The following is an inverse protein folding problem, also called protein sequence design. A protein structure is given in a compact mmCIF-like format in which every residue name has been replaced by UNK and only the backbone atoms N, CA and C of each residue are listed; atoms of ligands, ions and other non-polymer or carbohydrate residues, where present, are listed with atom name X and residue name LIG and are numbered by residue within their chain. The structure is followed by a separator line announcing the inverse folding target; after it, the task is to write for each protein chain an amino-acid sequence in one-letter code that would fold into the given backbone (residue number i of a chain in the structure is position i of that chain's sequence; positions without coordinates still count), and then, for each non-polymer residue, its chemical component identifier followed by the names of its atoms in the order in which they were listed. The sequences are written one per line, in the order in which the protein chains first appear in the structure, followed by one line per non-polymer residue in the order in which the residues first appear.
data_IF_942079490464
#
_entry.id   IF_942079490464
#
_cell.length_a   1.000
_cell.length_b   1.000
_cell.length_c   1.000
_cell.angle_alpha   90.00
_cell.angle_beta   90.00
_cell.angle_gamma   90.00
#
_symmetry.space_group_name_H-M   'P 1'
#
loop_
_entity.id
_entity.type
_entity.pdbx_description
1 polymer ?
#
# COMPACT_ATOMS: atom_id res chain seq x y z
N UNK A 1 -22.63 30.44 44.51
CA UNK A 1 -24.00 31.11 44.12
C UNK A 1 -23.70 32.14 43.04
N UNK A 2 -24.17 32.36 41.74
CA UNK A 2 -24.82 32.58 41.10
C UNK A 2 -24.41 31.98 39.38
N UNK A 3 -25.69 31.34 39.14
CA UNK A 3 -25.66 30.74 37.77
C UNK A 3 -25.80 31.70 36.93
N UNK A 4 -25.55 31.21 35.67
CA UNK A 4 -25.71 31.72 34.31
C UNK A 4 -25.89 30.88 33.24
N UNK A 5 -27.09 29.92 32.75
CA UNK A 5 -27.54 28.95 31.74
C UNK A 5 -27.62 29.66 30.82
N UNK A 6 -27.99 28.79 29.32
CA UNK A 6 -28.86 29.45 28.37
C UNK A 6 -27.93 29.86 27.49
N UNK A 7 -28.13 29.53 25.77
CA UNK A 7 -29.14 28.56 25.14
C UNK A 7 -28.31 27.65 24.15
N UNK A 8 -29.16 26.63 24.09
CA UNK A 8 -28.96 25.87 22.73
C UNK A 8 -30.02 26.60 21.93
N UNK A 9 -29.19 26.70 20.43
CA UNK A 9 -30.85 26.73 19.06
C UNK A 9 -30.72 25.50 18.40
N UNK A 10 -31.49 24.76 18.27
CA UNK A 10 -31.61 23.70 16.87
C UNK A 10 -32.26 24.51 15.97
N UNK A 11 -31.96 24.33 14.73
CA UNK A 11 -32.71 24.77 13.53
C UNK A 11 -32.64 23.57 12.90
N UNK A 12 -33.80 22.60 12.73
CA UNK A 12 -34.26 21.66 11.23
C UNK A 12 -34.43 22.72 10.07
N UNK A 13 -34.21 22.03 9.10
CA UNK A 13 -34.99 22.66 8.12
C UNK A 13 -34.84 21.57 6.91
N UNK A 14 -36.11 20.86 7.30
CA UNK A 14 -36.47 19.92 6.09
C UNK A 14 -37.32 20.68 5.31
N UNK A 15 -37.08 20.72 3.40
CA UNK A 15 -37.77 21.40 2.38
C UNK A 15 -37.60 20.17 1.40
N UNK A 16 -38.46 19.42 1.14
CA UNK A 16 -38.88 18.21 0.15
C UNK A 16 -38.80 19.50 -1.25
N UNK A 17 -38.30 19.10 -2.53
CA UNK A 17 -38.21 19.75 -3.64
C UNK A 17 -38.02 19.02 -4.60
N UNK A 18 -39.05 17.56 -5.53
CA UNK A 18 -38.54 17.16 -6.87
C UNK A 18 -40.03 16.91 -7.61
N UNK A 19 -39.80 16.82 -8.61
CA UNK A 19 -39.06 17.33 -10.27
C UNK A 19 -40.11 17.74 -11.23
N UNK A 20 -39.76 18.05 -12.48
CA UNK A 20 -39.88 17.13 -13.31
C UNK A 20 -39.34 17.18 -15.02
N UNK A 21 -39.47 16.01 -15.53
CA UNK A 21 -39.23 16.20 -17.05
C UNK A 21 -38.39 16.08 -17.54
N UNK A 22 -37.53 14.91 -17.71
CA UNK A 22 -36.47 14.41 -19.18
C UNK A 22 -37.27 13.60 -20.07
N UNK A 23 -37.10 14.92 -20.84
CA UNK A 23 -37.75 14.18 -22.87
C UNK A 23 -36.91 13.75 -23.33
N UNK A 24 -36.97 12.65 -24.43
CA UNK A 24 -36.52 11.69 -24.90
C UNK A 24 -35.62 12.08 -25.76
N UNK A 25 -34.21 12.06 -25.69
CA UNK A 25 -34.02 12.05 -26.84
C UNK A 25 -33.44 10.69 -28.09
N UNK A 26 -33.98 11.35 -29.37
CA UNK A 26 -34.48 10.20 -30.49
C UNK A 26 -32.72 10.01 -31.50
N UNK A 27 -32.72 8.83 -31.75
CA UNK A 27 -31.66 8.29 -32.69
C UNK A 27 -31.48 8.42 -33.75
N UNK A 28 -30.92 8.95 -34.67
CA UNK A 28 -30.67 8.66 -36.32
C UNK A 28 -30.17 7.55 -36.49
N UNK A 29 -30.75 6.75 -37.35
CA UNK A 29 -30.17 5.65 -37.96
C UNK A 29 -30.19 5.60 -40.00
N UNK A 30 -28.67 5.75 -40.54
CA UNK A 30 -29.11 5.11 -41.56
C UNK A 30 -27.83 5.48 -42.57
N UNK A 31 -27.35 4.78 -42.68
CA UNK A 31 -26.59 4.19 -44.35
C UNK A 31 -25.35 5.06 -44.47
N UNK A 32 -24.77 4.80 -45.91
CA UNK A 32 -24.20 3.21 -46.17
C UNK A 32 -23.20 3.65 -47.89
N UNK A 33 -22.37 3.52 -47.98
CA UNK A 33 -21.84 3.04 -49.48
C UNK A 33 -20.45 4.38 -49.21
N UNK A 34 -19.56 4.03 -50.68
CA UNK A 34 -19.39 3.06 -51.47
C UNK A 34 -17.56 2.64 -51.75
N UNK A 35 -16.78 2.14 -51.51
CA UNK A 35 -16.01 1.21 -52.44
C UNK A 35 -14.99 2.35 -53.20
N UNK A 36 -13.69 2.64 -53.12
CA UNK A 36 -12.57 2.22 -54.49
C UNK A 36 -11.26 2.27 -54.05
N UNK A 37 -10.55 1.21 -54.20
CA UNK A 37 -8.92 0.64 -54.31
C UNK A 37 -8.59 1.78 -55.95
N UNK A 38 -7.02 2.19 -55.36
CA UNK A 38 -6.69 2.17 -56.80
C UNK A 38 -5.26 2.19 -55.89
N UNK A 39 -3.92 1.25 -57.06
CA UNK A 39 -2.92 0.69 -56.57
C UNK A 39 -1.68 1.77 -57.41
N UNK A 40 -0.65 0.97 -57.05
CA UNK A 40 0.81 1.26 -57.57
C UNK A 40 1.22 3.00 -58.23
N UNK A 41 2.61 2.60 -58.05
CA UNK A 41 3.79 2.27 -57.76
C UNK A 41 5.07 3.06 -56.43
N UNK A 42 5.60 1.83 -55.65
CA UNK A 42 7.14 2.03 -55.61
C UNK A 42 8.10 2.84 -55.57
N UNK A 43 8.57 3.13 -54.63
CA UNK A 43 10.01 3.87 -54.89
C UNK A 43 10.96 3.22 -53.26
N UNK A 44 11.79 2.54 -53.35
CA UNK A 44 13.41 2.99 -53.27
C UNK A 44 13.03 3.37 -51.20
N UNK A 45 13.76 2.10 -50.66
CA UNK A 45 14.97 2.37 -48.98
C UNK A 45 15.58 3.75 -49.08
N UNK A 46 14.59 3.69 -47.86
CA UNK A 46 16.34 4.29 -46.68
C UNK A 46 16.32 3.82 -45.63
N UNK A 47 17.14 3.44 -45.45
CA UNK A 47 17.56 2.29 -44.01
C UNK A 47 18.11 3.38 -42.86
N UNK A 48 16.89 3.35 -41.90
CA UNK A 48 16.90 4.15 -41.02
C UNK A 48 16.98 3.08 -39.90
N UNK A 49 18.44 2.83 -39.64
CA UNK A 49 19.29 2.33 -38.11
C UNK A 49 18.44 2.35 -37.17
N UNK A 50 17.80 1.24 -36.71
CA UNK A 50 17.16 0.66 -35.27
C UNK A 50 18.26 1.19 -34.27
N UNK A 51 18.16 2.43 -34.24
CA UNK A 51 18.64 3.11 -33.08
C UNK A 51 17.97 2.32 -31.70
N UNK A 52 18.72 0.94 -30.94
CA UNK A 52 18.19 0.59 -29.57
C UNK A 52 17.70 1.94 -28.90
N UNK A 53 16.91 2.63 -28.68
CA UNK A 53 16.28 3.10 -27.83
C UNK A 53 16.08 1.56 -26.74
N UNK A 54 17.17 1.33 -25.73
CA UNK A 54 17.34 1.02 -24.35
C UNK A 54 16.60 2.44 -23.75
N UNK A 55 15.77 2.41 -23.57
CA UNK A 55 15.34 3.18 -23.07
C UNK A 55 15.33 2.68 -21.61
N UNK A 56 16.41 2.98 -20.45
CA UNK A 56 16.34 2.42 -19.42
C UNK A 56 15.00 1.87 -18.62
N UNK A 57 14.53 0.66 -18.71
CA UNK A 57 13.88 0.37 -17.75
C UNK A 57 14.45 1.21 -16.53
N UNK A 58 14.52 1.49 -15.87
CA UNK A 58 14.48 2.76 -14.88
C UNK A 58 14.44 1.52 -13.73
N UNK A 59 15.70 1.04 -13.15
CA UNK A 59 15.87 -0.37 -12.50
C UNK A 59 15.37 0.03 -10.96
N UNK A 60 13.74 -0.37 -10.78
CA UNK A 60 13.22 -0.18 -9.04
C UNK A 60 14.41 -1.41 -8.68
N UNK A 61 15.31 -1.77 -8.66
CA UNK A 61 16.18 -2.42 -8.01
C UNK A 61 16.83 -1.73 -6.85
N UNK A 62 16.46 -0.73 -7.00
CA UNK A 62 16.76 0.48 -5.43
C UNK A 62 15.13 -0.13 -3.91
N UNK A 63 14.38 -0.77 -4.96
CA UNK A 63 12.99 -1.00 -3.73
C UNK A 63 13.87 -2.03 -3.08
N UNK A 64 14.43 -3.16 -3.59
CA UNK A 64 14.90 -4.46 -3.24
C UNK A 64 16.72 -4.25 -2.71
N UNK A 65 17.44 -4.18 -3.39
CA UNK A 65 18.99 -4.05 -3.14
C UNK A 65 19.31 -3.07 -2.51
N UNK A 66 20.02 -3.61 -1.05
CA UNK A 66 20.41 -2.23 0.48
C UNK A 66 21.24 -1.12 -0.19
N UNK A 67 21.85 -1.86 -0.51
CA UNK A 67 23.20 -0.66 -1.36
C UNK A 67 22.61 0.72 -2.34
N UNK A 68 21.79 0.01 -3.07
CA UNK A 68 21.08 0.95 -4.00
C UNK A 68 19.94 1.97 -3.50
N UNK A 69 19.10 1.13 -2.22
CA UNK A 69 18.40 1.69 -1.14
C UNK A 69 18.92 2.97 -1.00
N UNK A 70 19.77 2.73 0.19
CA UNK A 70 20.51 3.54 0.52
C UNK A 70 21.01 5.27 -0.08
N UNK A 71 21.58 4.32 -1.14
CA UNK A 71 22.13 5.99 -2.01
C UNK A 71 21.38 6.22 -2.49
N UNK A 72 19.82 5.75 -3.27
CA UNK A 72 19.20 6.79 -3.76
C UNK A 72 18.45 7.33 -2.63
N UNK A 73 18.01 7.43 -1.67
CA UNK A 73 16.89 7.91 -0.50
C UNK A 73 17.75 8.40 0.50
N UNK A 74 18.90 8.25 0.70
CA UNK A 74 19.83 8.79 1.98
C UNK A 74 18.92 9.28 2.94
N UNK A 75 18.64 8.13 3.73
CA UNK A 75 17.73 8.03 4.82
C UNK A 75 16.14 8.60 5.00
N UNK A 76 16.00 8.91 3.66
CA UNK A 76 14.06 9.17 3.30
C UNK A 76 13.27 7.93 3.78
N UNK A 77 12.98 7.31 4.47
CA UNK A 77 11.95 5.89 4.71
C UNK A 77 10.98 6.28 4.01
N UNK A 78 10.01 8.00 4.45
CA UNK A 78 8.91 8.14 4.20
C UNK A 78 8.82 8.06 2.22
N UNK A 79 9.53 8.62 2.07
CA UNK A 79 9.56 8.22 0.18
C UNK A 79 9.82 6.83 -0.12
N UNK A 80 10.60 6.18 0.40
CA UNK A 80 10.66 4.36 0.07
C UNK A 80 9.52 3.81 0.41
N UNK A 81 8.62 4.50 2.02
CA UNK A 81 7.75 3.54 1.56
C UNK A 81 6.31 3.85 0.72
N UNK A 82 6.47 5.06 0.22
CA UNK A 82 5.55 5.43 -0.76
C UNK A 82 5.48 4.88 -2.03
N UNK A 83 7.34 4.72 -2.50
CA UNK A 83 7.61 4.16 -3.83
C UNK A 83 7.11 2.49 -3.69
N UNK A 84 7.83 2.10 -2.50
CA UNK A 84 7.18 0.60 -2.25
C UNK A 84 5.81 0.75 -2.64
N UNK A 85 4.94 1.16 -2.15
CA UNK A 85 3.22 1.15 -2.68
C UNK A 85 3.12 1.53 -4.07
N UNK A 86 3.70 2.61 -4.31
CA UNK A 86 3.22 2.75 -6.30
C UNK A 86 4.09 1.85 -7.22
N UNK A 87 4.98 1.48 -6.66
CA UNK A 87 5.54 0.18 -7.33
C UNK A 87 4.85 -1.03 -7.00
N UNK A 88 3.83 -1.24 -6.81
CA UNK A 88 3.38 -2.80 -6.09
C UNK A 88 4.38 -3.50 -5.42
N UNK A 89 5.15 -3.04 -4.83
CA UNK A 89 6.37 -3.64 -4.39
C UNK A 89 5.76 -5.01 -3.94
N UNK A 90 7.00 -5.84 -3.47
CA UNK A 90 6.46 -7.12 -2.84
C UNK A 90 7.70 -7.75 -1.50
N UNK A 91 7.01 -7.72 -0.65
CA UNK A 91 7.53 -8.24 0.50
C UNK A 91 7.82 -10.18 0.50
N UNK A 92 8.88 -10.48 0.69
CA UNK A 92 8.96 -12.14 0.81
C UNK A 92 8.05 -12.69 2.56
N UNK A 93 7.43 -12.58 2.94
CA UNK A 93 6.38 -12.39 3.88
C UNK A 93 6.66 -13.79 4.31
N UNK A 94 6.25 -14.35 5.69
CA UNK A 94 6.10 -15.44 6.67
C UNK A 94 6.79 -16.63 5.85
N UNK A 95 8.16 -16.31 5.11
CA UNK A 95 9.07 -17.59 4.61
C UNK A 95 8.77 -18.30 3.43
N UNK A 96 8.24 -17.10 2.37
CA UNK A 96 7.95 -17.66 0.96
C UNK A 96 6.95 -17.04 0.53
N UNK A 97 5.81 -16.40 1.36
CA UNK A 97 4.99 -16.07 0.41
C UNK A 97 4.85 -14.28 0.26
N UNK A 98 4.55 -14.00 -0.75
CA UNK A 98 4.83 -12.66 -1.90
C UNK A 98 3.61 -11.87 -1.56
N UNK A 99 3.48 -11.02 -0.75
CA UNK A 99 2.43 -9.85 -0.25
C UNK A 99 2.86 -8.32 -0.74
N UNK A 100 1.79 -8.08 -1.70
CA UNK A 100 2.29 -6.59 -2.00
C UNK A 100 2.13 -5.42 -0.98
N UNK A 101 2.82 -4.73 -0.59
CA UNK A 101 2.67 -3.40 0.00
C UNK A 101 1.53 -2.24 -0.33
N UNK A 102 0.39 -1.98 0.57
CA UNK A 102 -0.18 -1.25 0.46
C UNK A 102 -0.70 -0.10 1.47
N UNK A 103 -0.74 0.85 0.97
CA UNK A 103 -0.93 2.12 1.78
C UNK A 103 -2.21 2.49 1.98
N UNK A 104 -2.81 2.54 2.92
CA UNK A 104 -4.28 3.79 3.05
C UNK A 104 -3.97 4.78 2.42
N UNK A 105 -4.72 5.37 2.23
CA UNK A 105 -4.85 6.65 1.24
C UNK A 105 -3.88 7.89 2.07
N UNK A 106 -4.51 7.74 3.54
CA UNK A 106 -4.20 8.98 4.60
C UNK A 106 -2.38 8.41 5.03
N UNK A 107 -2.34 7.39 5.24
CA UNK A 107 -1.02 7.32 5.30
C UNK A 107 -0.07 7.36 4.16
N UNK A 108 -0.33 7.24 3.11
CA UNK A 108 0.59 6.87 1.98
C UNK A 108 0.61 8.86 2.12
N UNK A 109 -0.66 10.03 2.54
CA UNK A 109 -0.46 11.26 1.80
C UNK A 109 0.09 11.77 2.92
N UNK A 110 0.29 11.41 4.53
CA UNK A 110 1.11 11.63 5.71
C UNK A 110 2.72 11.15 5.02
N UNK A 111 3.23 10.58 4.55
CA UNK A 111 4.15 10.06 4.57
C UNK A 111 5.05 10.78 3.36
N UNK A 112 4.06 11.31 2.19
CA UNK A 112 3.88 12.36 0.84
C UNK A 112 4.54 13.50 1.97
N UNK A 113 3.55 13.78 2.68
CA UNK A 113 4.16 15.15 3.62
C UNK A 113 5.52 15.07 4.14
N UNK A 114 5.95 14.08 4.56
CA UNK A 114 7.03 13.87 5.59
C UNK A 114 8.28 13.69 4.56
N UNK A 115 8.12 13.07 3.60
CA UNK A 115 8.85 12.86 2.45
C UNK A 115 9.69 14.39 1.92
N UNK A 116 9.06 15.15 2.05
CA UNK A 116 9.11 16.56 1.57
C UNK A 116 9.61 17.82 2.31
N UNK A 117 9.82 17.20 3.59
CA UNK A 117 9.43 18.13 4.46
C UNK A 117 10.78 18.71 5.00
N UNK A 118 11.21 20.12 4.46
CA UNK A 118 12.65 20.59 5.37
C UNK A 118 12.69 20.98 6.62
N UNK A 119 11.67 21.01 7.34
CA UNK A 119 11.73 21.27 9.04
C UNK A 119 11.56 20.48 9.88
N UNK A 120 11.50 20.39 11.23
CA UNK A 120 11.04 19.92 12.77
C UNK A 120 10.48 18.67 12.26
N UNK A 121 9.48 18.31 11.41
CA UNK A 121 8.37 17.39 10.70
C UNK A 121 9.14 16.38 10.16
N UNK A 122 11.12 16.51 10.25
CA UNK A 122 11.96 15.48 9.99
C UNK A 122 11.67 14.46 11.23
N UNK A 123 11.16 14.58 12.48
CA UNK A 123 11.22 13.76 13.52
C UNK A 123 10.02 13.23 13.02
N UNK A 124 9.37 13.28 12.01
CA UNK A 124 7.66 12.20 11.85
C UNK A 124 8.45 11.19 10.68
N UNK A 125 9.31 11.09 9.94
CA UNK A 125 10.37 10.13 9.84
C UNK A 125 9.87 8.07 10.21
N UNK A 126 9.39 7.59 9.64
CA UNK A 126 9.37 6.40 10.04
C UNK A 126 10.76 5.69 10.78
N UNK A 127 10.71 4.82 11.62
CA UNK A 127 11.96 4.76 12.37
C UNK A 127 12.12 3.25 12.23
N UNK A 128 13.50 2.81 11.61
CA UNK A 128 13.96 1.50 11.22
C UNK A 128 15.07 1.12 12.46
N UNK A 129 14.51 -0.06 13.18
CA UNK A 129 15.51 -0.30 13.95
C UNK A 129 16.05 -1.55 13.58
N UNK A 130 17.73 -1.08 14.07
CA UNK A 130 18.87 -1.91 13.70
C UNK A 130 18.81 -3.68 14.04
N UNK A 131 19.57 -4.59 13.52
CA UNK A 131 19.83 -5.72 13.76
C UNK A 131 19.07 -6.29 15.07
N UNK A 132 19.33 -5.88 16.19
CA UNK A 132 19.36 -6.08 18.01
C UNK A 132 17.95 -6.54 17.85
N UNK A 133 16.83 -5.86 17.05
CA UNK A 133 15.78 -5.92 17.59
C UNK A 133 14.87 -7.17 16.18
N UNK A 134 15.16 -7.93 16.12
CA UNK A 134 14.08 -8.75 15.36
C UNK A 134 13.28 -9.26 15.70
N UNK A 135 12.60 -8.49 17.27
CA UNK A 135 11.32 -8.75 17.27
C UNK A 135 10.89 -7.73 17.70
N UNK A 136 9.03 -7.39 17.71
CA UNK A 136 8.69 -6.16 18.48
C UNK A 136 8.85 -6.19 19.35
N UNK A 137 8.38 -7.58 20.26
CA UNK A 137 8.75 -7.43 21.78
C UNK A 137 10.37 -6.95 22.39
N UNK A 138 11.47 -6.66 21.22
CA UNK A 138 12.47 -6.33 21.95
C UNK A 138 12.44 -5.07 21.29
N UNK A 139 11.79 -4.12 21.10
CA UNK A 139 11.86 -2.70 21.08
C UNK A 139 11.43 -2.12 21.97
N UNK A 140 12.51 -0.69 22.40
CA UNK A 140 12.51 -0.16 22.99
C UNK A 140 10.69 0.66 23.25
N UNK A 141 10.82 0.28 25.12
CA UNK A 141 9.35 0.93 25.39
C UNK A 141 8.00 0.04 24.84
N UNK A 142 8.76 -1.10 24.26
CA UNK A 142 7.23 -2.27 23.68
C UNK A 142 6.42 -2.41 25.16
N UNK A 143 5.34 -1.62 24.68
CA UNK A 143 3.55 -2.91 25.47
C UNK A 143 3.07 -3.34 24.38
N UNK A 144 2.48 -4.33 24.81
CA UNK A 144 1.32 -5.38 24.14
C UNK A 144 -0.04 -4.48 24.59
N UNK A 145 -0.08 -3.47 23.24
CA UNK A 145 -1.54 -2.71 23.59
C UNK A 145 -1.47 -2.79 21.73
N UNK A 146 -2.69 -2.40 21.12
CA UNK A 146 -3.16 -1.67 20.29
C UNK A 146 -2.51 -0.39 19.41
N UNK A 147 -1.88 0.36 20.49
CA UNK A 147 -1.46 2.11 20.03
C UNK A 147 0.21 1.35 19.25
N UNK A 148 -0.07 2.68 18.69
CA UNK A 148 0.80 3.10 17.77
C UNK A 148 0.96 3.85 17.72
N UNK A 149 2.28 4.58 17.19
CA UNK A 149 2.42 5.86 17.14
C UNK A 149 2.52 6.73 15.59
N UNK A 150 2.65 5.80 14.34
CA UNK A 150 3.02 6.22 13.12
C UNK A 150 4.26 6.62 12.68
N UNK A 151 5.09 6.53 13.68
CA UNK A 151 6.80 6.40 13.54
C UNK A 151 7.53 5.21 13.50
N UNK A 152 7.36 4.70 15.25
CA UNK A 152 8.10 3.06 15.33
C UNK A 152 7.22 1.86 15.14
N UNK A 153 5.66 2.17 15.24
CA UNK A 153 4.84 0.98 15.00
C UNK A 153 3.75 1.53 14.20
N UNK A 154 3.13 0.61 13.18
CA UNK A 154 1.89 1.11 12.66
C UNK A 154 1.14 -0.17 12.60
N UNK A 155 -0.53 0.40 12.61
CA UNK A 155 -1.50 -0.45 12.27
C UNK A 155 -1.52 -0.74 11.06
N UNK A 156 -2.09 -2.10 10.50
CA UNK A 156 -1.62 -2.99 9.09
C UNK A 156 -2.50 -4.13 9.68
N UNK A 157 -3.15 -4.26 8.42
CA UNK A 157 -3.55 -6.21 7.62
C UNK A 157 -2.88 -6.76 6.84
N UNK A 158 -2.47 -7.76 7.74
CA UNK A 158 -3.04 -9.35 6.77
C UNK A 158 -4.03 -9.24 5.66
N UNK A 159 -4.16 -9.06 4.01
CA UNK A 159 -5.05 -9.40 3.35
C UNK A 159 -4.90 -10.06 2.43
N UNK A 160 -5.75 -11.53 2.67
CA UNK A 160 -5.67 -12.59 1.52
C UNK A 160 -6.80 -12.54 0.39
N UNK A 161 -6.73 -12.75 -0.75
CA UNK A 161 -7.57 -13.36 -1.85
C UNK A 161 -8.41 -11.84 -2.57
N UNK A 162 -6.60 -10.84 -2.79
CA UNK A 162 -7.21 -9.50 -3.34
C UNK A 162 -6.60 -10.22 -4.71
N UNK A 163 -7.90 -9.79 -5.89
CA UNK A 163 -7.59 -10.00 -7.19
C UNK A 163 -6.69 -9.17 -7.65
N UNK A 164 -5.68 -9.46 -8.73
CA UNK A 164 -4.22 -8.76 -9.14
C UNK A 164 -3.17 -8.78 -8.12
N UNK A 165 -2.97 -8.94 -6.85
CA UNK A 165 -2.42 -8.28 -5.98
C UNK A 165 -0.86 -8.99 -7.03
N UNK A 166 -0.03 -7.93 -6.93
CA UNK A 166 1.33 -8.66 -6.95
C UNK A 166 2.20 -9.87 -6.55
N UNK A 167 3.16 -10.55 -6.60
CA UNK A 167 3.69 -11.07 -5.84
C UNK A 167 2.68 -12.75 -6.53
N UNK A 168 1.79 -12.74 -6.80
CA UNK A 168 1.09 -14.16 -7.95
C UNK A 168 0.30 -15.18 -6.69
N UNK A 169 0.23 -14.28 -5.21
CA UNK A 169 -0.54 -15.41 -4.80
C UNK A 169 -1.42 -14.49 -3.91
N UNK A 170 -2.06 -13.26 -4.55
CA UNK A 170 -3.35 -12.44 -4.51
C UNK A 170 -3.11 -11.74 -3.04
N UNK A 171 -2.14 -11.84 -2.52
CA UNK A 171 -1.83 -11.28 -0.81
C UNK A 171 -1.44 -9.58 -0.94
N UNK A 172 -1.74 -9.34 -0.16
CA UNK A 172 -1.82 -7.70 0.41
C UNK A 172 -1.34 -7.71 2.04
N UNK A 173 -0.05 -6.94 2.37
CA UNK A 173 0.05 -5.98 3.49
C UNK A 173 -0.30 -5.02 3.33
N UNK A 174 -1.22 -4.68 4.06
CA UNK A 174 -1.68 -2.83 4.51
C UNK A 174 -1.09 -2.79 5.65
N UNK A 175 -0.63 -1.19 5.36
CA UNK A 175 -0.74 -0.08 6.36
C UNK A 175 -1.48 0.69 6.26
N UNK A 176 -1.62 1.57 7.55
CA UNK A 176 -2.71 2.64 7.95
C UNK A 176 -2.23 3.48 8.87
N UNK A 177 -3.02 4.61 8.72
CA UNK A 177 -2.67 5.83 9.48
C UNK A 177 -3.20 5.60 10.90
N UNK A 178 -2.50 5.04 12.22
CA UNK A 178 -3.12 5.08 13.31
C UNK A 178 -3.97 6.29 13.80
N UNK A 179 -4.94 6.77 13.20
CA UNK A 179 -5.77 7.95 14.03
C UNK A 179 -7.30 7.36 13.71
N UNK A 180 -8.35 8.00 14.28
CA UNK A 180 -9.56 7.51 14.17
C UNK A 180 -10.24 7.85 12.92
N UNK A 181 -10.02 8.55 12.31
CA UNK A 181 -10.50 9.11 10.98
C UNK A 181 -9.48 8.94 9.80
N UNK A 182 -9.16 7.70 9.53
CA UNK A 182 -8.66 6.84 8.78
C UNK A 182 -9.90 5.77 8.31
N UNK A 183 -10.19 5.99 6.96
CA UNK A 183 -11.09 5.14 6.60
C UNK A 183 -10.87 3.61 6.59
N UNK A 184 -9.62 3.62 6.44
CA UNK A 184 -8.84 1.89 6.28
C UNK A 184 -8.21 1.73 7.72
N UNK A 185 -7.94 2.11 8.50
CA UNK A 185 -7.58 1.94 9.82
C UNK A 185 -8.41 1.14 10.29
N UNK A 186 -7.91 0.61 11.61
CA UNK A 186 -8.14 -0.48 12.26
C UNK A 186 -9.52 -0.01 13.09
N UNK A 187 -10.35 -0.91 12.73
CA UNK A 187 -12.20 -1.00 13.03
C UNK A 187 -12.27 -0.83 14.57
N UNK A 188 -12.99 -0.03 15.38
CA UNK A 188 -13.18 -0.26 17.06
C UNK A 188 -12.73 -1.46 17.55
N UNK A 189 -13.67 -2.63 16.86
CA UNK A 189 -13.66 -4.17 17.32
C UNK A 189 -11.72 -4.65 16.98
N UNK A 190 -11.39 -4.34 16.09
CA UNK A 190 -10.05 -4.43 16.40
C UNK A 190 -8.98 -4.04 17.25
N UNK A 191 -9.22 -2.65 17.47
CA UNK A 191 -8.61 -2.00 18.65
C UNK A 191 -8.94 -2.26 19.57
N UNK A 192 -10.51 -2.50 20.23
CA UNK A 192 -11.36 -3.03 21.24
C UNK A 192 -10.37 -4.87 21.47
N UNK A 193 -10.55 -5.74 20.57
CA UNK A 193 -10.03 -7.20 20.54
C UNK A 193 -8.65 -7.31 20.71
N UNK A 194 -7.66 -6.49 20.48
CA UNK A 194 -6.28 -6.25 20.39
C UNK A 194 -5.82 -8.00 20.50
N UNK A 195 -5.85 -8.86 19.47
CA UNK A 195 -5.56 -10.44 19.27
C UNK A 195 -4.28 -10.47 18.66
N UNK A 196 -3.70 -8.70 17.85
CA UNK A 196 -2.72 -8.94 16.98
C UNK A 196 -1.10 -8.98 17.19
N UNK A 197 -0.69 -9.84 18.13
CA UNK A 197 0.13 -10.25 18.99
C UNK A 197 0.25 -11.91 18.85
N UNK A 198 -1.55 -12.43 18.85
CA UNK A 198 -1.60 -13.97 19.30
C UNK A 198 -1.00 -14.57 17.89
N UNK A 199 -1.38 -15.78 17.76
CA UNK A 199 -1.10 -16.77 16.34
C UNK A 199 -2.18 -16.83 15.90
N UNK A 200 -1.94 -16.91 14.58
CA UNK A 200 -2.91 -16.77 13.64
C UNK A 200 -3.76 -17.86 13.98
N UNK A 201 -3.85 -18.88 13.89
CA UNK A 201 -4.78 -19.54 14.60
C UNK A 201 -5.72 -19.88 15.28
N UNK A 202 -5.86 -18.88 15.70
CA UNK A 202 -6.49 -18.74 17.47
C UNK A 202 -7.01 -17.13 17.31
N UNK A 203 -6.75 -16.60 15.82
CA UNK A 203 -7.55 -14.88 15.96
C UNK A 203 -8.73 -15.22 14.93
N UNK A 204 -9.31 -14.17 14.83
CA UNK A 204 -10.81 -13.87 14.02
C UNK A 204 -10.15 -13.01 12.42
N UNK A 205 -10.36 -13.88 11.58
CA UNK A 205 -10.14 -13.79 10.17
C UNK A 205 -11.34 -12.68 10.04
N UNK A 206 -11.31 -11.53 9.68
CA UNK A 206 -12.82 -11.26 9.29
C UNK A 206 -12.85 -10.72 8.01
N UNK A 207 -14.21 -11.11 7.43
CA UNK A 207 -14.47 -11.01 6.20
C UNK A 207 -14.72 -9.81 5.67
N UNK A 208 -15.24 -9.64 4.45
CA UNK A 208 -15.40 -8.50 3.60
C UNK A 208 -16.62 -7.74 4.11
N UNK A 209 -17.63 -8.70 4.59
CA UNK A 209 -19.19 -8.04 5.37
C UNK A 209 -19.22 -7.37 6.62
N UNK A 210 -17.62 -7.86 7.89
CA UNK A 210 -17.89 -7.86 8.62
C UNK A 210 -17.33 -6.70 9.02
N UNK A 211 -15.88 -6.33 8.21
CA UNK A 211 -15.12 -5.13 8.23
C UNK A 211 -15.78 -3.87 7.94
N UNK A 212 -16.87 -3.95 6.90
CA UNK A 212 -17.89 -2.94 6.25
C UNK A 212 -19.14 -2.74 7.55
N UNK A 213 -19.24 -3.46 8.18
CA UNK A 213 -20.55 -3.29 9.25
C UNK A 213 -19.55 -2.34 10.43
N UNK A 214 -18.41 -2.84 10.71
CA UNK A 214 -17.06 -2.46 11.49
C UNK A 214 -16.71 -1.37 11.52
N UNK A 215 -17.06 -0.73 9.94
CA UNK A 215 -16.91 0.84 9.27
C UNK A 215 -16.14 1.29 8.22
N UNK A 216 -15.62 0.09 8.01
CA UNK A 216 -14.36 -0.28 6.50
C UNK A 216 -15.08 -0.32 5.52
N UNK A 217 -16.26 0.79 5.81
CA UNK A 217 -17.42 0.90 4.49
C UNK A 217 -16.84 0.58 2.51
N UNK A 218 -15.77 0.39 2.07
CA UNK A 218 -15.40 0.14 0.78
C UNK A 218 -14.24 -0.92 0.74
N UNK A 219 -13.95 -2.14 1.88
CA UNK A 219 -13.00 -3.02 2.04
C UNK A 219 -13.13 -3.46 0.98
N UNK A 220 -14.54 -4.68 0.56
CA UNK A 220 -14.89 -5.26 -0.38
C UNK A 220 -14.69 -4.37 -2.08
N UNK A 221 -14.92 -3.57 -2.21
CA UNK A 221 -14.25 -2.65 -3.58
C UNK A 221 -12.98 -2.12 -3.92
N UNK A 222 -12.46 -2.25 -2.30
CA UNK A 222 -10.80 -2.42 -2.69
C UNK A 222 -10.16 -3.76 -2.51
N UNK A 223 -10.47 -4.61 -1.84
CA UNK A 223 -9.89 -5.98 -2.55
C UNK A 223 -10.34 -6.98 -2.54
N UNK A 224 -11.80 -6.84 -3.35
CA UNK A 224 -12.62 -7.93 -3.56
C UNK A 224 -13.11 -8.64 -3.02
N UNK A 225 -14.32 -9.18 -3.61
CA UNK A 225 -16.00 -9.52 -2.57
C UNK A 225 -15.02 -10.69 -1.72
N UNK A 226 -14.57 -11.33 -2.13
CA UNK A 226 -13.97 -12.89 -0.88
C UNK A 226 -12.34 -12.88 -0.20
N UNK A 227 -12.09 -11.46 -0.60
CA UNK A 227 -11.13 -11.21 0.65
C UNK A 227 -11.42 -10.98 1.91
N UNK A 228 -10.64 -11.20 2.80
CA UNK A 228 -10.66 -11.82 4.36
C UNK A 228 -9.51 -11.64 5.02
N UNK A 229 -9.32 -10.31 6.44
CA UNK A 229 -8.00 -9.86 6.68
C UNK A 229 -8.05 -10.35 8.44
N UNK A 230 -6.79 -10.30 8.78
CA UNK A 230 -6.28 -10.04 9.63
C UNK A 230 -5.23 -8.94 10.18
N UNK A 231 -5.39 -8.99 11.55
CA UNK A 231 -4.67 -7.01 11.85
C UNK A 231 -3.43 -7.16 12.59
N UNK A 232 -2.48 -7.13 12.07
CA UNK A 232 -1.29 -6.93 13.49
C UNK A 232 -0.75 -5.39 13.47
N UNK A 233 -0.38 -5.33 14.82
CA UNK A 233 0.69 -4.32 14.85
C UNK A 233 1.97 -4.18 13.82
N UNK A 234 2.47 -3.57 13.29
CA UNK A 234 3.95 -3.83 12.12
C UNK A 234 4.79 -2.62 12.84
N UNK A 235 6.18 -3.00 12.43
CA UNK A 235 7.28 -2.36 12.47
C UNK A 235 8.26 -2.87 11.78
N UNK A 236 9.12 -1.56 11.45
CA UNK A 236 10.51 -2.26 10.75
C UNK A 236 11.78 -2.03 11.21
N UNK A 237 12.91 -3.41 10.75
CA UNK A 237 14.32 -3.12 11.44
C UNK A 237 14.63 -3.59 10.09
N UNK A 238 16.24 -3.41 10.12
CA UNK A 238 17.73 -4.22 9.61
C UNK A 238 17.90 -5.25 9.93
N UNK A 239 18.22 -6.13 9.18
CA UNK A 239 19.29 -7.20 8.99
C UNK A 239 20.70 -7.38 9.08
N UNK A 240 21.54 -7.96 9.54
CA UNK A 240 23.11 -7.89 9.08
C UNK A 240 23.25 -8.01 7.74
N UNK A 241 22.40 -7.99 6.95
CA UNK A 241 22.85 -7.81 5.51
C UNK A 241 22.33 -6.05 4.89
N UNK A 242 21.66 -5.35 5.94
CA UNK A 242 21.14 -4.24 5.72
C UNK A 242 19.88 -4.26 4.64
N UNK A 243 18.98 -5.55 4.77
CA UNK A 243 17.80 -5.93 4.06
C UNK A 243 16.78 -5.06 4.79
N UNK A 244 15.48 -4.14 4.19
CA UNK A 244 14.52 -3.69 4.87
C UNK A 244 12.85 -4.75 5.06
N UNK A 245 13.30 -4.98 6.65
CA UNK A 245 12.33 -5.77 6.95
C UNK A 245 10.84 -5.03 7.14
N UNK A 246 9.88 -5.22 7.09
CA UNK A 246 8.78 -5.24 7.29
C UNK A 246 8.29 -6.39 8.01
N UNK A 247 7.78 -5.98 9.50
CA UNK A 247 7.88 -7.23 10.41
C UNK A 247 5.91 -7.27 11.56
N UNK A 248 5.80 -8.34 11.28
CA UNK A 248 3.93 -8.10 12.17
C UNK A 248 4.37 -8.42 13.93
N UNK A 249 3.61 -8.27 14.78
CA UNK A 249 3.84 -8.03 16.07
C UNK A 249 4.25 -10.49 16.59
N UNK A 250 3.39 -10.65 15.62
CA UNK A 250 3.19 -11.74 15.81
C UNK A 250 4.78 -12.86 15.59
N UNK A 251 5.41 -12.26 14.83
CA UNK A 251 7.03 -12.91 14.30
C UNK A 251 7.31 -13.17 12.97
N UNK A 252 5.92 -12.78 12.44
CA UNK A 252 5.51 -13.31 10.85
C UNK A 252 6.49 -11.82 10.50
N UNK A 253 6.99 -12.08 9.44
CA UNK A 253 8.37 -11.31 8.74
C UNK A 253 8.89 -11.48 7.68
N UNK A 254 9.42 -10.22 6.55
CA UNK A 254 9.63 -10.87 5.27
C UNK A 254 10.29 -9.06 5.01
N UNK A 255 11.01 -9.34 3.98
CA UNK A 255 11.76 -8.11 3.51
C UNK A 255 11.53 -8.17 1.72
N UNK A 256 11.84 -6.63 1.42
CA UNK A 256 10.93 -6.20 -0.23
C UNK A 256 11.82 -7.31 -0.91
N UNK A 257 11.58 -8.09 -1.77
CA UNK A 257 11.99 -9.10 -2.61
C UNK A 257 11.38 -8.48 -4.28
N UNK A 258 11.91 -8.92 -5.46
CA UNK A 258 11.16 -9.06 -6.53
C UNK A 258 10.61 -10.03 -6.75
N UNK A 259 9.04 -9.72 -7.09
CA UNK A 259 8.38 -11.33 -7.32
C UNK A 259 8.95 -12.13 -8.45
N UNK A 260 9.25 -13.29 -7.93
CA UNK A 260 9.82 -14.87 -9.17
C UNK A 260 9.40 -14.54 -10.09
N UNK A 261 10.22 -14.75 -10.99
CA UNK A 261 9.88 -14.22 -12.37
C UNK A 261 9.09 -13.01 -13.12
N UNK A 262 9.44 -12.16 -12.39
CA UNK A 262 9.19 -10.60 -12.60
C UNK A 262 10.00 -10.24 -13.73
N UNK A 263 9.87 -8.65 -14.05
CA UNK A 263 11.16 -8.04 -14.66
C UNK A 263 12.06 -7.48 -13.69
N UNK A 264 11.84 -7.26 -12.75
CA UNK A 264 12.90 -7.03 -11.41
C UNK A 264 13.78 -8.25 -10.95
N UNK A 265 13.38 -9.18 -11.21
CA UNK A 265 14.03 -10.74 -10.70
C UNK A 265 15.29 -10.86 -11.09
N UNK A 266 15.23 -11.03 -12.57
CA UNK A 266 16.10 -10.75 -13.67
C UNK A 266 17.70 -9.76 -13.50
N UNK A 267 17.03 -8.79 -13.15
CA UNK A 267 18.23 -7.55 -12.91
C UNK A 267 18.74 -7.67 -11.75
N UNK A 268 18.06 -7.95 -10.55
CA UNK A 268 18.17 -8.29 -8.77
C UNK A 268 19.25 -9.42 -8.94
N UNK A 269 19.24 -10.75 -9.39
CA UNK A 269 20.00 -11.66 -9.74
C UNK A 269 21.39 -11.68 -10.24
N UNK A 270 20.58 -10.43 -11.80
CA UNK A 270 22.57 -10.36 -12.07
C UNK A 270 23.21 -9.39 -11.16
N UNK A 271 22.85 -8.31 -10.55
CA UNK A 271 23.19 -7.36 -9.58
C UNK A 271 23.72 -7.99 -8.41
N UNK A 272 23.18 -8.95 -7.76
CA UNK A 272 23.51 -10.04 -6.55
C UNK A 272 24.96 -11.09 -6.85
N UNK A 273 24.49 -11.26 -8.33
CA UNK A 273 25.50 -12.34 -8.64
C UNK A 273 27.09 -11.47 -8.77
N UNK A 274 26.77 -10.49 -9.62
CA UNK A 274 27.73 -9.05 -9.50
C UNK A 274 28.56 -8.70 -8.57
N UNK A 275 28.03 -8.57 -7.34
CA UNK A 275 28.36 -7.95 -6.27
C UNK A 275 28.63 -9.30 -5.23
N UNK A 276 28.84 -10.36 -5.32
CA UNK A 276 29.04 -11.74 -4.52
C UNK A 276 28.02 -11.53 -3.40
N UNK A 277 26.82 -11.27 -3.71
CA UNK A 277 26.16 -11.34 -2.32
C UNK A 277 25.18 -12.12 -2.39
#
# INVERSE_FOLDING_TARGET
MIRRQVLLLSAIYVSLYMPPNVKSFQVPSSSRQNSSSLVVPMSTASSSSSSSNSAAASSSSYLVIPKERDDHYNGNIAQYLVDLHDNQATFNFCGGMMFQLVLSNKLRNHLEGVSSATTDEQNQQPFVFDKSHPRMNQIPNYNKSSNVDNINTFHGREIRQVPNASGGMNFVLQLSYADNDDPEGWTKDEINRYDGWGHDSNREWRKGNQLIDEGYTNFRTRYGSDAFALHHRFYFHYDNAGRFWLSAEDGCEGFAAPTPGGPADSIVNRITSLMGL
#
